data_IF_373788630779
#
_entry.id   IF_373788630779
#
_cell.length_a   1.000
_cell.length_b   1.000
_cell.length_c   1.000
_cell.angle_alpha   90.00
_cell.angle_beta   90.00
_cell.angle_gamma   90.00
#
_symmetry.space_group_name_H-M   'P 1'
#
loop_
_entity.id
_entity.type
_entity.pdbx_description
1 polymer ?
#
# COMPACT_ATOMS: atom_id res chain seq x y z
N UNK A 1 13.78 7.46 10.87
CA UNK A 1 13.49 8.55 10.31
C UNK A 1 12.51 9.05 9.95
N UNK A 2 11.65 8.48 9.09
CA UNK A 2 10.28 9.13 8.77
C UNK A 2 9.54 9.86 9.77
N UNK A 3 9.73 9.00 11.53
CA UNK A 3 9.10 9.97 12.33
C UNK A 3 9.56 11.24 12.67
N UNK A 4 11.22 11.35 12.83
CA UNK A 4 11.75 12.37 13.21
C UNK A 4 12.05 13.29 12.01
N UNK A 5 12.26 12.78 10.47
CA UNK A 5 12.65 13.32 9.19
C UNK A 5 12.35 13.80 8.37
N UNK A 6 10.86 13.02 8.23
CA UNK A 6 9.83 13.23 7.18
C UNK A 6 8.79 14.39 7.20
N UNK A 7 8.51 14.50 6.06
CA UNK A 7 7.58 15.79 5.95
C UNK A 7 6.26 15.54 6.02
N UNK A 8 5.33 15.72 5.16
CA UNK A 8 4.11 15.79 5.23
C UNK A 8 3.23 13.94 4.91
N UNK A 9 4.32 13.66 4.20
CA UNK A 9 4.04 11.95 3.62
C UNK A 9 5.08 11.12 3.77
N UNK A 10 4.81 9.89 4.62
CA UNK A 10 5.53 8.96 4.61
C UNK A 10 5.74 7.74 3.79
N UNK A 11 6.76 7.64 2.84
CA UNK A 11 6.57 6.25 1.90
C UNK A 11 7.50 5.35 2.68
N UNK A 12 7.16 3.50 3.11
CA UNK A 12 7.65 2.55 3.50
C UNK A 12 7.68 1.87 2.64
N UNK A 13 9.10 1.72 2.15
CA UNK A 13 9.39 0.45 0.95
C UNK A 13 10.31 -0.77 1.41
N UNK A 14 9.59 -1.99 0.90
CA UNK A 14 10.58 -2.96 1.01
C UNK A 14 11.15 -3.37 0.02
N UNK A 15 12.38 -4.13 -0.14
CA UNK A 15 13.64 -3.93 -1.29
C UNK A 15 13.17 -5.20 -2.47
N UNK A 16 11.99 -5.70 -1.99
CA UNK A 16 11.54 -6.96 -3.42
C UNK A 16 10.42 -5.83 -3.75
N UNK A 17 10.42 -4.97 -4.03
CA UNK A 17 9.25 -4.00 -5.13
C UNK A 17 10.12 -3.63 -6.32
N UNK A 18 9.31 -3.80 -7.25
CA UNK A 18 9.75 -3.31 -8.49
C UNK A 18 8.43 -2.23 -8.29
N UNK A 19 8.75 -0.55 -8.47
CA UNK A 19 7.42 0.44 -8.93
C UNK A 19 7.74 0.98 -10.06
N UNK A 20 6.34 1.08 -10.66
CA UNK A 20 6.46 1.17 -12.20
C UNK A 20 6.82 3.09 -11.96
N UNK A 21 6.87 3.39 -12.72
CA UNK A 21 7.51 4.45 -13.28
C UNK A 21 6.15 6.19 -12.65
N UNK A 22 5.19 5.90 -13.12
CA UNK A 22 4.15 6.85 -12.49
C UNK A 22 3.50 6.28 -10.85
N UNK A 23 4.02 5.75 -10.44
CA UNK A 23 3.92 5.22 -9.01
C UNK A 23 3.76 6.64 -7.85
N UNK A 24 4.86 7.04 -7.57
CA UNK A 24 4.75 8.00 -6.82
C UNK A 24 3.99 9.31 -7.47
N UNK A 25 4.12 9.53 -8.32
CA UNK A 25 3.14 10.98 -8.89
C UNK A 25 2.07 10.49 -8.90
N UNK A 26 1.13 9.11 -8.96
CA UNK A 26 -0.17 8.98 -8.69
C UNK A 26 -0.28 8.63 -7.53
N UNK A 27 0.00 8.12 -6.59
CA UNK A 27 0.09 7.58 -4.94
C UNK A 27 -0.28 9.46 -4.23
N UNK A 28 0.69 10.27 -4.73
CA UNK A 28 0.72 11.54 -4.24
C UNK A 28 -0.58 12.13 -4.11
N UNK A 29 -0.68 12.32 -5.44
CA UNK A 29 -1.86 12.66 -6.02
C UNK A 29 -3.35 12.52 -5.68
N UNK A 30 -3.13 11.06 -5.68
CA UNK A 30 -4.50 10.81 -5.56
C UNK A 30 -4.35 10.72 -3.56
N UNK A 31 -3.82 10.58 -3.23
CA UNK A 31 -3.89 10.89 -1.49
C UNK A 31 -4.35 12.39 -1.05
N UNK A 32 -3.66 13.40 -2.05
CA UNK A 32 -3.89 14.40 -1.84
C UNK A 32 -5.92 14.68 -2.02
N UNK A 33 -6.23 13.60 -3.41
CA UNK A 33 -7.60 14.19 -3.72
C UNK A 33 -8.28 13.40 -2.76
N UNK A 34 -8.37 12.07 -2.21
CA UNK A 34 -8.93 11.18 -1.17
C UNK A 34 -9.07 12.36 -0.04
N UNK A 35 -7.53 12.10 0.55
CA UNK A 35 -7.92 13.18 2.13
C UNK A 35 -8.53 14.10 2.09
N UNK A 36 -8.60 15.01 0.86
CA UNK A 36 -9.49 16.14 1.06
C UNK A 36 -11.25 16.12 0.45
N UNK A 37 -11.37 14.61 0.13
CA UNK A 37 -12.68 14.47 -0.11
C UNK A 37 -13.46 13.83 1.14
N UNK A 38 -12.54 12.98 1.73
CA UNK A 38 -13.08 12.06 3.31
C UNK A 38 -12.61 13.23 4.34
N UNK A 39 -11.96 14.35 4.13
CA UNK A 39 -11.67 15.28 5.43
C UNK A 39 -10.87 14.21 6.34
N UNK A 40 -9.83 13.69 5.89
CA UNK A 40 -8.95 12.61 6.83
C UNK A 40 -7.98 12.20 6.17
N UNK A 41 -7.07 11.72 6.73
CA UNK A 41 -5.73 11.00 6.29
C UNK A 41 -6.07 9.38 6.00
N UNK A 42 -5.16 8.97 5.20
CA UNK A 42 -5.18 7.83 4.60
C UNK A 42 -4.28 6.82 5.22
N UNK A 43 -4.20 5.35 4.66
CA UNK A 43 -3.15 4.77 4.14
C UNK A 43 -3.47 4.27 2.83
N UNK A 44 -2.02 4.73 2.08
CA UNK A 44 -2.14 4.22 0.78
C UNK A 44 -1.33 2.62 0.13
N UNK A 45 -1.51 1.72 0.29
CA UNK A 45 -0.54 0.56 -0.46
C UNK A 45 -0.86 1.06 -2.29
N UNK A 46 1.10 0.37 -2.39
CA UNK A 46 0.46 0.75 -4.51
C UNK A 46 0.49 -0.40 -4.94
N UNK A 47 0.46 -1.94 -4.26
CA UNK A 47 -0.21 -3.02 -5.10
C UNK A 47 -1.45 -3.49 -4.73
N UNK A 48 -2.21 -4.23 -6.26
CA UNK A 48 -2.99 -4.36 -6.56
C UNK A 48 -2.64 -6.29 -5.91
N UNK A 49 -3.00 -6.48 -5.15
CA UNK A 49 -2.78 -8.25 -4.86
C UNK A 49 -4.19 -8.87 -5.37
N UNK A 50 -3.85 -9.95 -5.84
CA UNK A 50 -4.64 -11.60 -6.31
C UNK A 50 -5.39 -11.41 -5.18
N UNK A 51 -5.36 -11.77 -3.95
CA UNK A 51 -5.72 -11.76 -3.18
C UNK A 51 -7.34 -10.99 -3.32
N UNK A 52 -6.86 -9.92 -3.27
CA UNK A 52 -7.86 -8.97 -2.86
C UNK A 52 -9.36 -9.13 -4.30
N UNK A 53 -9.04 -10.05 -4.92
CA UNK A 53 -10.11 -10.82 -5.92
C UNK A 53 -10.46 -12.59 -5.58
N UNK A 54 -9.96 -12.79 -4.49
CA UNK A 54 -10.16 -14.06 -4.07
C UNK A 54 -11.02 -13.71 -2.82
N UNK A 55 -11.27 -12.54 -1.98
CA UNK A 55 -11.94 -12.74 -1.16
C UNK A 55 -13.60 -12.06 -1.20
N UNK A 56 -14.13 -12.20 -0.29
CA UNK A 56 -15.70 -11.68 -0.07
C UNK A 56 -15.48 -10.24 0.60
N UNK A 57 -14.87 -9.94 1.00
CA UNK A 57 -14.34 -8.55 2.04
C UNK A 57 -14.74 -7.31 0.97
N UNK A 58 -16.42 -6.69 1.53
CA UNK A 58 -16.69 -5.59 1.09
C UNK A 58 -15.48 -4.61 0.97
N UNK A 59 -15.60 -3.77 -0.66
CA UNK A 59 -14.89 -2.87 -0.43
C UNK A 59 -15.77 -1.80 -1.46
N UNK A 60 -14.84 -0.19 -0.91
CA UNK A 60 -15.55 0.70 -1.83
C UNK A 60 -14.78 1.28 -2.88
N UNK A 61 -15.36 1.67 -4.02
CA UNK A 61 -14.19 2.23 -4.87
C UNK A 61 -14.32 3.53 -4.56
N UNK A 62 -13.06 4.36 -5.04
CA UNK A 62 -12.56 5.76 -4.47
C UNK A 62 -12.01 5.93 -6.10
N UNK A 63 -12.37 7.49 -6.19
CA UNK A 63 -11.55 8.00 -7.63
C UNK A 63 -10.38 8.77 -7.07
N UNK A 64 -9.15 7.75 -7.52
CA UNK A 64 -7.94 8.64 -7.56
C UNK A 64 -7.88 9.44 -8.58
N UNK A 65 -6.28 10.12 -9.23
CA UNK A 65 -6.34 10.94 -9.53
C UNK A 65 -6.40 10.52 -11.53
N UNK A 66 -5.69 9.34 -11.80
CA UNK A 66 -5.72 8.86 -12.99
C UNK A 66 -6.03 6.92 -12.86
N UNK A 67 -6.82 6.56 -12.09
CA UNK A 67 -7.39 5.47 -11.20
C UNK A 67 -8.09 5.48 -10.25
N UNK A 68 -8.79 4.39 -10.28
CA UNK A 68 -9.54 3.84 -8.82
C UNK A 68 -8.83 2.95 -8.06
N UNK A 69 -9.17 3.42 -6.95
CA UNK A 69 -8.60 2.50 -5.49
C UNK A 69 -9.77 1.88 -5.19
N UNK A 70 -9.44 0.81 -4.23
CA UNK A 70 -10.50 -0.08 -3.29
C UNK A 70 -10.09 0.39 -1.95
N UNK A 71 -10.86 0.24 -1.47
CA UNK A 71 -10.81 0.09 0.77
C UNK A 71 -10.28 -1.24 0.60
N UNK A 72 -8.94 -1.37 1.51
CA UNK A 72 -8.71 -3.05 1.93
C UNK A 72 -8.68 -2.84 3.34
N UNK A 73 -7.99 -3.43 3.98
CA UNK A 73 -8.05 -4.06 5.48
C UNK A 73 -6.80 -4.90 5.59
N UNK A 74 -6.09 -5.10 4.91
CA UNK A 74 -4.71 -5.78 4.75
C UNK A 74 -4.02 -5.48 3.86
N UNK A 75 -2.63 -5.35 4.23
CA UNK A 75 -1.52 -5.00 3.26
C UNK A 75 -0.33 -5.94 3.56
N UNK A 76 1.01 -5.71 3.03
CA UNK A 76 2.43 -6.06 2.95
C UNK A 76 3.08 -4.42 3.76
N UNK A 77 3.70 -4.61 4.14
CA UNK A 77 4.83 -3.27 4.70
C UNK A 77 5.07 -2.32 3.75
N UNK A 78 4.79 -2.34 2.35
CA UNK A 78 5.08 -1.03 1.49
C UNK A 78 3.99 -0.61 1.33
N UNK A 79 3.90 0.75 2.06
CA UNK A 79 2.63 1.64 1.82
C UNK A 79 3.20 3.66 1.99
N UNK A 80 2.09 4.18 2.25
CA UNK A 80 2.21 5.28 2.13
C UNK A 80 1.47 6.11 3.26
N UNK A 81 1.78 7.12 4.02
CA UNK A 81 0.64 7.27 4.65
C UNK A 81 1.08 9.16 5.28
N UNK A 82 0.19 9.59 5.81
CA UNK A 82 0.86 11.09 6.66
C UNK A 82 1.48 10.61 8.01
N UNK A 83 2.69 11.64 8.07
CA UNK A 83 3.51 11.78 9.48
C UNK A 83 2.53 11.84 10.46
N UNK A 84 1.57 12.40 10.44
CA UNK A 84 0.16 12.42 11.34
C UNK A 84 -0.02 10.99 12.04
N UNK A 85 -0.71 10.63 10.95
CA UNK A 85 -1.14 9.07 11.35
C UNK A 85 -0.06 7.87 11.82
N UNK A 86 1.19 7.85 10.96
CA UNK A 86 2.70 7.40 11.50
C UNK A 86 2.87 7.53 13.15
N UNK A 87 2.78 9.08 13.44
CA UNK A 87 2.61 9.50 15.11
C UNK A 87 1.91 8.92 16.16
N UNK A 88 0.68 8.77 15.38
CA UNK A 88 -0.59 8.53 16.10
C UNK A 88 -0.30 6.88 16.63
N UNK A 89 -0.01 5.94 15.70
CA UNK A 89 0.43 4.69 15.65
C UNK A 89 1.47 4.21 15.41
N UNK A 90 2.88 5.12 16.13
CA UNK A 90 3.63 4.91 16.36
C UNK A 90 4.59 3.10 17.28
N UNK A 91 3.52 3.14 18.48
CA UNK A 91 3.80 2.26 18.53
C UNK A 91 3.32 0.70 17.95
N UNK A 92 2.54 0.58 17.54
CA UNK A 92 2.06 -0.63 16.74
C UNK A 92 3.13 -0.86 15.22
N UNK A 93 3.62 0.41 14.86
CA UNK A 93 5.06 0.22 13.56
C UNK A 93 5.96 -0.42 14.43
N UNK A 94 6.42 0.37 16.14
CA UNK A 94 7.29 -0.50 16.72
C UNK A 94 7.27 -2.00 16.88
N UNK A 95 6.52 -2.56 17.39
CA UNK A 95 5.61 -3.68 17.61
C UNK A 95 5.84 -4.80 16.54
N UNK A 96 5.31 -4.59 15.18
CA UNK A 96 5.72 -4.90 13.82
C UNK A 96 7.50 -4.98 14.17
N UNK A 97 8.13 -4.19 13.86
CA UNK A 97 9.57 -4.79 14.36
C UNK A 97 10.69 -5.09 15.41
N UNK A 98 9.52 -5.29 16.48
CA UNK A 98 10.58 -6.27 17.98
C UNK A 98 10.41 -7.43 17.90
N UNK A 99 9.13 -8.30 17.20
CA UNK A 99 9.68 -9.57 17.26
C UNK A 99 8.84 -10.07 15.91
N UNK A 100 9.07 -11.51 15.63
CA UNK A 100 8.67 -12.21 14.50
C UNK A 100 7.18 -12.60 14.42
N UNK A 101 6.25 -12.06 13.90
CA UNK A 101 4.97 -12.59 13.86
C UNK A 101 4.63 -13.31 12.69
N UNK A 102 3.29 -14.01 13.26
CA UNK A 102 2.88 -14.49 11.79
C UNK A 102 1.11 -14.33 12.13
N UNK A 103 0.58 -13.51 10.72
CA UNK A 103 1.05 -12.68 10.06
C UNK A 103 2.50 -11.60 10.64
N UNK A 104 3.45 -11.25 9.75
CA UNK A 104 4.26 -10.01 9.97
C UNK A 104 3.25 -8.66 10.06
N UNK A 105 2.56 -8.42 9.39
CA UNK A 105 1.86 -7.14 9.41
C UNK A 105 0.52 -7.22 10.22
N UNK A 106 0.42 -8.35 11.21
CA UNK A 106 -0.65 -8.07 12.24
C UNK A 106 -0.67 -6.49 12.60
N UNK A 107 0.31 -6.09 13.32
CA UNK A 107 0.11 -4.70 13.80
C UNK A 107 -0.44 -3.65 12.97
N UNK A 108 0.48 -3.69 11.83
CA UNK A 108 -0.50 -2.32 10.95
C UNK A 108 -1.88 -3.23 10.09
N UNK A 109 -2.08 -4.55 10.08
CA UNK A 109 -3.57 -4.68 9.82
C UNK A 109 -4.37 -4.31 11.11
N UNK A 110 -4.28 -4.08 12.18
CA UNK A 110 -4.84 -3.56 13.27
C UNK A 110 -5.13 -2.25 12.73
N UNK A 111 -4.39 -1.19 12.38
CA UNK A 111 -4.61 0.24 12.16
C UNK A 111 -5.82 0.53 11.29
N UNK A 112 -5.84 -0.64 10.34
CA UNK A 112 -6.38 -0.46 8.69
C UNK A 112 -8.15 -1.13 9.41
N UNK A 113 -8.46 -1.78 10.69
CA UNK A 113 -9.35 -1.84 11.37
C UNK A 113 -9.74 -0.61 11.58
N UNK A 114 -8.99 0.47 12.01
CA UNK A 114 -9.66 1.72 12.75
C UNK A 114 -9.78 3.09 11.44
N UNK A 115 -8.55 3.04 10.70
CA UNK A 115 -8.24 3.75 9.44
C UNK A 115 -8.25 3.23 8.17
N UNK A 116 -8.35 4.48 7.22
CA UNK A 116 -8.67 4.05 5.80
C UNK A 116 -7.56 3.27 5.22
N UNK A 117 -7.90 2.08 4.59
CA UNK A 117 -6.39 2.02 3.65
C UNK A 117 -6.80 1.49 2.22
N UNK A 118 -6.15 2.12 1.16
CA UNK A 118 -6.84 1.82 -0.47
C UNK A 118 -5.50 1.31 -0.96
N UNK A 119 -6.13 0.04 -2.06
CA UNK A 119 -5.11 -0.38 -2.65
C UNK A 119 -5.31 0.51 -4.45
N UNK A 120 -4.71 0.47 -5.22
CA UNK A 120 -4.75 1.20 -6.48
C UNK A 120 -5.90 -0.12 -7.40
N UNK A 121 -6.64 0.63 -8.36
CA UNK A 121 -7.19 -0.81 -9.23
C UNK A 121 -6.17 -0.55 -10.58
N UNK A 122 -5.39 -1.82 -10.79
CA UNK A 122 -4.06 -2.03 -11.69
C UNK A 122 -2.77 -1.34 -10.74
N UNK A 123 -2.45 -2.43 -10.28
CA UNK A 123 -1.01 -2.09 -9.75
C UNK A 123 -0.08 -1.11 -10.20
N UNK A 124 0.72 -0.30 -9.10
CA UNK A 124 1.39 0.70 -9.12
C UNK A 124 3.13 -0.34 -9.22
N UNK A 125 2.98 -1.28 -8.12
CA UNK A 125 4.17 -1.91 -8.00
C UNK A 125 4.16 -3.67 -8.23
N UNK A 126 4.80 -3.96 -8.19
CA UNK A 126 4.73 -5.56 -7.98
C UNK A 126 5.96 -6.20 -6.76
N UNK A 127 5.14 -6.94 -5.99
CA UNK A 127 6.04 -6.99 -5.20
C UNK A 127 6.62 -8.90 -5.91
N UNK A 128 8.09 -8.63 -5.71
CA UNK A 128 8.72 -9.83 -6.31
C UNK A 128 9.38 -11.17 -5.60
N UNK A 129 8.94 -11.07 -4.05
CA UNK A 129 9.33 -12.38 -3.40
C UNK A 129 7.65 -13.05 -3.31
N UNK A 130 7.66 -14.24 -3.83
CA UNK A 130 6.65 -15.22 -4.21
C UNK A 130 5.65 -14.67 -5.12
N UNK A 131 6.15 -14.47 -6.09
CA UNK A 131 5.59 -14.10 -7.42
C UNK A 131 3.97 -14.73 -7.69
N UNK A 132 4.12 -16.34 -7.21
CA UNK A 132 2.96 -17.38 -7.41
C UNK A 132 2.27 -17.08 -6.31
N UNK A 133 1.87 -16.21 -5.36
CA UNK A 133 1.46 -16.65 -4.49
C UNK A 133 0.31 -15.31 -4.10
N UNK A 134 -1.19 -15.34 -3.36
CA UNK A 134 -1.80 -14.43 -3.53
C UNK A 134 -1.53 -12.89 -3.46
N UNK A 135 -0.05 -12.91 -2.88
CA UNK A 135 0.30 -11.60 -2.55
C UNK A 135 1.10 -10.81 -3.63
N UNK A 136 1.94 -11.81 -4.53
CA UNK A 136 2.16 -11.81 -5.35
C UNK A 136 2.42 -10.75 -6.50
N UNK A 137 2.08 -11.69 -7.91
CA UNK A 137 1.78 -11.06 -9.30
C UNK A 137 0.48 -9.98 -9.12
N UNK A 138 0.42 -9.22 -9.25
CA UNK A 138 -0.70 -8.71 -9.67
C UNK A 138 -1.43 -9.30 -11.03
N UNK A 139 -2.87 -8.97 -11.08
CA UNK A 139 -3.49 -9.21 -11.82
C UNK A 139 -3.24 -8.28 -13.00
N UNK A 140 -3.51 -8.47 -14.72
CA UNK A 140 -3.02 -7.86 -15.83
C UNK A 140 -1.64 -7.84 -16.40
N UNK A 141 -0.72 -7.94 -14.94
CA UNK A 141 0.50 -7.68 -15.08
C UNK A 141 1.52 -8.66 -16.11
N UNK A 142 2.10 -8.69 -17.22
CA UNK A 142 3.30 -9.69 -17.82
C UNK A 142 4.50 -9.05 -16.74
N UNK A 143 4.57 -10.05 -16.76
CA UNK A 143 6.16 -10.03 -15.39
C UNK A 143 7.21 -9.94 -16.42
N UNK A 144 7.21 -11.23 -17.41
CA UNK A 144 8.00 -11.30 -18.19
C UNK A 144 8.55 -10.35 -19.52
N UNK A 145 7.58 -9.65 -19.72
CA UNK A 145 7.25 -8.33 -20.50
C UNK A 145 8.19 -7.21 -19.29
N UNK A 146 7.88 -7.00 -18.58
CA UNK A 146 7.81 -5.98 -17.41
C UNK A 146 9.58 -6.27 -17.29
N UNK A 147 9.93 -7.54 -16.86
CA UNK A 147 11.58 -7.94 -16.92
C UNK A 147 12.03 -7.75 -17.87
N UNK A 148 11.60 -7.92 -19.14
CA UNK A 148 12.42 -7.75 -20.67
C UNK A 148 13.00 -6.54 -20.84
N UNK A 149 11.98 -5.52 -20.43
CA UNK A 149 11.69 -4.26 -20.59
C UNK A 149 12.58 -3.09 -19.56
N UNK A 150 13.35 -3.77 -18.67
CA UNK A 150 14.04 -3.20 -17.46
C UNK A 150 14.78 -3.96 -17.41
N UNK A 151 15.72 -4.54 -18.69
CA UNK A 151 17.24 -4.89 -18.70
C UNK A 151 18.06 -3.97 -18.52
#
# INVERSE_FOLDING_TARGET
IGKNKGDDLIFFVEDDYLHFEPMLEEMVASYERLSSQIGKDLFMCPSDYPYLYMTNEKSNILIGNKRHWRTITKTLCTFMTSKNLLNKYWENFQKTCEDRHDPFEKYINEIYEKELCVSPIKSLSLHLTNVNSSYGLAPFIDCKKLWDENK
#
